data_IF_672806219738
#
_entry.id   IF_672806219738
#
_cell.length_a   1.000
_cell.length_b   1.000
_cell.length_c   1.000
_cell.angle_alpha   90.00
_cell.angle_beta   90.00
_cell.angle_gamma   90.00
#
_symmetry.space_group_name_H-M   'P 1'
#
loop_
_entity.id
_entity.type
_entity.pdbx_description
1 polymer ?
#
# COMPACT_ATOMS: atom_id res chain seq x y z
N UNK A 1 -24.40 3.59 21.46
CA UNK A 1 -24.69 5.21 21.37
C UNK A 1 -23.09 5.60 21.68
N UNK A 2 -22.44 6.37 20.45
CA UNK A 2 -21.32 7.12 20.41
C UNK A 2 -21.91 8.23 19.97
N UNK A 3 -21.34 9.37 20.79
CA UNK A 3 -21.26 10.58 21.21
C UNK A 3 -20.60 11.44 20.07
N UNK A 4 -21.00 12.47 19.63
CA UNK A 4 -20.47 13.44 18.52
C UNK A 4 -19.63 14.88 19.19
N UNK A 5 -19.14 15.13 18.42
CA UNK A 5 -18.30 16.42 18.35
C UNK A 5 -16.99 16.70 17.73
N UNK A 6 -16.61 17.57 16.58
CA UNK A 6 -16.86 18.40 15.81
C UNK A 6 -15.63 19.27 16.00
N UNK A 7 -14.67 19.50 15.34
CA UNK A 7 -14.09 20.47 14.64
C UNK A 7 -13.33 20.41 13.53
N UNK A 8 -13.64 21.54 12.47
CA UNK A 8 -13.90 22.36 11.29
C UNK A 8 -12.33 22.97 11.02
N UNK A 9 -11.60 23.12 10.17
CA UNK A 9 -11.92 24.16 9.21
C UNK A 9 -10.14 24.32 8.31
N UNK A 10 -9.50 24.39 6.85
CA UNK A 10 -10.99 25.13 5.85
C UNK A 10 -9.83 24.53 4.41
N UNK A 11 -10.91 24.67 3.39
CA UNK A 11 -11.03 24.41 2.16
C UNK A 11 -10.21 25.40 1.48
N UNK A 12 -9.35 24.58 0.48
CA UNK A 12 -8.88 25.63 -0.58
C UNK A 12 -9.30 24.95 -1.88
N UNK A 13 -9.52 26.27 -2.56
CA UNK A 13 -10.54 25.82 -3.97
C UNK A 13 -9.58 25.81 -4.76
N UNK A 14 -10.06 24.65 -6.36
CA UNK A 14 -9.18 24.75 -7.70
C UNK A 14 -9.74 26.18 -8.33
N UNK A 15 -9.23 27.34 -8.53
CA UNK A 15 -10.25 28.26 -9.64
C UNK A 15 -9.70 27.86 -11.46
N UNK A 16 -10.39 28.04 -12.25
CA UNK A 16 -10.78 28.15 -13.45
C UNK A 16 -11.85 27.03 -13.95
N UNK A 17 -12.74 28.15 -13.68
CA UNK A 17 -14.23 27.67 -14.59
C UNK A 17 -14.88 29.21 -14.49
N UNK A 18 -14.19 29.68 -15.57
CA UNK A 18 -14.61 31.36 -16.48
C UNK A 18 -14.20 31.41 -17.83
N UNK A 19 -15.01 31.11 -18.46
CA UNK A 19 -14.98 31.87 -20.03
C UNK A 19 -15.69 30.75 -21.13
N UNK A 20 -16.92 30.87 -20.69
CA UNK A 20 -17.99 30.27 -22.00
C UNK A 20 -18.86 30.87 -21.40
N UNK A 21 -18.94 31.89 -22.75
CA UNK A 21 -20.42 32.82 -22.77
C UNK A 21 -19.91 34.81 -22.91
N UNK A 22 -19.57 34.75 -24.19
CA UNK A 22 -19.59 36.07 -25.14
C UNK A 22 -19.64 36.48 -26.14
N UNK A 23 -20.41 36.31 -27.20
CA UNK A 23 -20.45 36.57 -28.68
C UNK A 23 -21.15 36.30 -29.59
N UNK A 24 -22.72 36.62 -29.44
CA UNK A 24 -23.81 37.11 -30.39
C UNK A 24 -24.79 37.93 -30.53
N UNK A 25 -24.67 38.83 -30.16
CA UNK A 25 -25.26 39.90 -30.59
C UNK A 25 -24.27 41.02 -31.45
N UNK A 26 -24.93 41.42 -32.88
CA UNK A 26 -25.15 41.98 -33.90
C UNK A 26 -25.78 42.36 -35.19
N UNK A 27 -26.98 42.53 -34.72
CA UNK A 27 -27.67 43.09 -36.30
C UNK A 27 -28.24 42.56 -37.22
N UNK A 28 -29.86 42.46 -37.10
CA UNK A 28 -30.58 42.00 -38.16
C UNK A 28 -31.55 43.59 -38.49
N UNK A 29 -31.93 43.90 -39.23
CA UNK A 29 -33.26 44.83 -39.79
C UNK A 29 -31.92 46.17 -41.00
N UNK A 30 -32.25 46.53 -41.88
CA UNK A 30 -33.45 46.17 -42.88
C UNK A 30 -33.23 46.99 -44.40
N UNK A 31 -34.34 46.50 -45.58
CA UNK A 31 -34.91 46.88 -46.40
C UNK A 31 -33.71 47.92 -47.62
N UNK A 32 -33.89 47.88 -48.98
CA UNK A 32 -34.30 48.27 -49.93
C UNK A 32 -34.66 47.98 -51.39
N UNK A 33 -35.94 48.02 -51.92
CA UNK A 33 -35.87 47.53 -53.40
C UNK A 33 -35.25 48.51 -54.35
N UNK A 34 -34.52 47.75 -55.67
CA UNK A 34 -35.28 48.31 -57.05
C UNK A 34 -35.29 47.32 -58.14
N UNK A 35 -35.89 47.04 -58.84
CA UNK A 35 -35.74 46.59 -60.22
C UNK A 35 -35.93 47.43 -61.64
N UNK A 36 -35.57 47.29 -62.13
CA UNK A 36 -36.43 47.41 -63.36
C UNK A 36 -35.59 46.31 -64.81
N UNK A 37 -36.49 45.74 -65.17
CA UNK A 37 -36.27 44.48 -66.53
C UNK A 37 -35.44 45.54 -67.69
N UNK A 38 -34.99 44.76 -68.03
CA UNK A 38 -35.20 44.12 -69.66
C UNK A 38 -34.41 43.12 -70.45
N UNK A 39 -34.50 42.28 -71.42
CA UNK A 39 -34.55 41.62 -72.85
C UNK A 39 -33.49 40.65 -73.06
N UNK A 40 -33.69 39.42 -72.68
CA UNK A 40 -33.18 38.31 -73.91
C UNK A 40 -32.23 38.30 -74.32
N UNK A 41 -31.72 37.05 -75.31
CA UNK A 41 -30.35 36.24 -75.56
C UNK A 41 -30.01 36.34 -76.39
N UNK A 42 -29.24 35.45 -77.49
CA UNK A 42 -28.16 34.51 -77.10
C UNK A 42 -26.87 34.81 -77.74
N UNK A 43 -26.33 33.04 -77.43
CA UNK A 43 -25.45 32.43 -78.24
C UNK A 43 -24.67 31.54 -77.53
N UNK A 44 -25.23 30.23 -77.70
CA UNK A 44 -24.42 29.44 -77.23
C UNK A 44 -23.35 28.73 -78.10
N UNK A 45 -22.42 28.56 -77.55
CA UNK A 45 -20.88 27.72 -78.33
C UNK A 45 -19.82 27.28 -77.79
N UNK A 46 -19.52 26.52 -77.25
CA UNK A 46 -18.80 25.80 -76.84
C UNK A 46 -18.93 25.66 -75.11
N UNK A 47 -18.27 24.59 -74.36
CA UNK A 47 -18.78 24.14 -73.26
C UNK A 47 -18.75 23.24 -72.65
N UNK A 48 -19.31 22.21 -73.47
CA UNK A 48 -19.31 20.57 -72.83
C UNK A 48 -18.25 19.39 -72.50
N UNK A 49 -17.44 20.23 -73.10
CA UNK A 49 -16.16 19.48 -72.61
C UNK A 49 -15.12 20.23 -71.10
N UNK A 50 -15.26 21.23 -71.55
CA UNK A 50 -14.54 22.29 -70.41
C UNK A 50 -15.39 22.40 -69.02
N UNK A 51 -16.94 22.28 -68.81
CA UNK A 51 -17.65 22.15 -67.65
C UNK A 51 -17.61 20.41 -67.09
N UNK A 52 -17.20 19.80 -67.99
CA UNK A 52 -17.04 18.22 -67.57
C UNK A 52 -15.62 18.28 -66.46
N UNK A 53 -14.95 19.31 -67.59
CA UNK A 53 -13.44 19.00 -66.76
C UNK A 53 -13.46 19.87 -65.34
N UNK A 54 -13.62 21.00 -65.39
CA UNK A 54 -14.23 21.64 -64.41
C UNK A 54 -15.17 21.17 -63.25
N UNK A 55 -16.06 20.17 -63.20
CA UNK A 55 -16.34 19.42 -62.37
C UNK A 55 -15.81 18.13 -61.92
N UNK A 56 -14.90 17.96 -62.42
CA UNK A 56 -14.07 17.36 -62.31
C UNK A 56 -13.03 17.73 -61.52
N UNK A 57 -12.16 18.57 -61.43
CA UNK A 57 -11.17 19.85 -60.72
C UNK A 57 -12.14 19.97 -59.28
N UNK A 58 -13.09 20.58 -59.55
CA UNK A 58 -13.99 20.59 -58.20
C UNK A 58 -13.89 19.11 -57.55
N UNK A 59 -14.26 18.28 -57.56
CA UNK A 59 -14.31 17.33 -56.81
C UNK A 59 -12.87 16.42 -56.60
N UNK A 60 -11.80 16.74 -57.17
CA UNK A 60 -10.59 16.40 -56.41
C UNK A 60 -10.44 17.67 -55.74
N UNK A 61 -10.57 18.25 -55.38
CA UNK A 61 -10.60 19.54 -54.49
C UNK A 61 -11.10 19.15 -53.15
N UNK A 62 -12.40 18.79 -53.01
CA UNK A 62 -13.20 18.33 -52.56
C UNK A 62 -12.49 17.64 -51.69
N UNK A 63 -12.46 15.98 -52.41
CA UNK A 63 -11.50 15.13 -51.90
C UNK A 63 -10.13 15.44 -50.85
N UNK A 64 -9.86 16.58 -51.22
CA UNK A 64 -8.45 16.92 -51.24
C UNK A 64 -8.59 17.77 -49.66
N UNK A 65 -9.38 18.45 -49.93
CA UNK A 65 -9.73 19.18 -48.69
C UNK A 65 -10.59 18.20 -47.93
N UNK A 66 -11.09 17.17 -47.80
CA UNK A 66 -11.83 16.01 -47.01
C UNK A 66 -10.22 15.23 -46.43
N UNK A 67 -9.00 14.72 -47.14
CA UNK A 67 -7.91 14.40 -46.79
C UNK A 67 -7.18 15.12 -45.71
N UNK A 68 -7.35 16.56 -45.96
CA UNK A 68 -6.25 17.46 -45.27
C UNK A 68 -7.55 17.18 -44.07
N UNK A 69 -8.42 17.66 -44.08
CA UNK A 69 -9.44 17.49 -42.29
C UNK A 69 -9.33 16.10 -41.84
N UNK A 70 -9.04 14.91 -42.28
CA UNK A 70 -8.64 13.79 -41.76
C UNK A 70 -7.35 13.47 -41.42
N UNK A 71 -6.17 14.07 -42.47
CA UNK A 71 -4.90 14.11 -41.47
C UNK A 71 -4.71 15.12 -39.85
N UNK A 72 -5.26 16.78 -40.17
CA UNK A 72 -5.70 16.73 -39.04
C UNK A 72 -6.20 16.61 -38.05
N UNK A 73 -7.46 15.48 -38.07
CA UNK A 73 -7.89 14.54 -37.12
C UNK A 73 -7.04 13.72 -36.79
N UNK A 74 -5.74 13.04 -37.21
CA UNK A 74 -5.21 11.89 -37.48
C UNK A 74 -3.94 12.51 -36.20
N UNK A 75 -3.40 13.54 -36.79
CA UNK A 75 -2.41 14.71 -35.55
C UNK A 75 -3.47 14.77 -34.12
N UNK A 76 -4.40 15.10 -34.21
CA UNK A 76 -4.74 15.33 -32.64
C UNK A 76 -5.03 14.16 -32.03
N UNK A 77 -5.47 13.17 -32.78
CA UNK A 77 -5.38 11.96 -32.09
C UNK A 77 -4.47 11.18 -31.64
N UNK A 78 -3.00 11.20 -32.56
CA UNK A 78 -1.55 11.11 -31.99
C UNK A 78 -1.43 12.05 -31.04
N UNK A 79 -1.42 13.32 -30.85
CA UNK A 79 -0.74 14.03 -30.04
C UNK A 79 -1.46 13.82 -28.61
N UNK A 80 -2.89 13.32 -28.60
CA UNK A 80 -3.92 12.70 -27.01
C UNK A 80 -2.94 11.69 -26.76
N UNK A 81 -2.84 10.41 -27.69
CA UNK A 81 -2.15 9.04 -27.67
C UNK A 81 -0.83 9.56 -26.71
N UNK A 82 0.13 10.44 -27.41
CA UNK A 82 1.27 10.76 -26.89
C UNK A 82 1.46 11.07 -25.51
N UNK A 83 0.59 11.79 -25.18
CA UNK A 83 0.30 12.41 -23.70
C UNK A 83 -0.42 11.33 -22.63
N UNK A 84 -1.11 10.35 -23.16
CA UNK A 84 -1.93 9.19 -22.75
C UNK A 84 0.06 8.43 -22.49
N UNK A 85 0.45 8.36 -23.76
CA UNK A 85 1.73 7.37 -23.34
C UNK A 85 2.92 8.38 -21.97
N UNK A 86 3.24 9.11 -22.00
CA UNK A 86 4.03 10.21 -21.26
C UNK A 86 2.98 9.97 -19.65
N UNK A 87 1.69 10.25 -19.64
CA UNK A 87 1.26 9.80 -18.37
C UNK A 87 1.64 8.46 -17.55
N UNK A 88 1.43 7.39 -18.54
CA UNK A 88 1.70 6.28 -18.03
C UNK A 88 2.95 5.76 -17.76
N UNK A 89 4.00 6.49 -18.27
CA UNK A 89 5.58 6.39 -18.24
C UNK A 89 6.02 7.03 -16.86
N UNK A 90 5.03 8.32 -16.61
CA UNK A 90 5.28 8.68 -15.06
C UNK A 90 4.72 7.76 -14.26
N UNK A 91 3.36 7.44 -14.90
CA UNK A 91 2.63 6.37 -13.47
C UNK A 91 3.49 5.41 -13.10
N UNK A 92 4.12 4.46 -13.76
CA UNK A 92 4.96 2.96 -14.18
C UNK A 92 6.29 3.56 -13.46
N UNK A 93 6.69 5.04 -13.46
CA UNK A 93 8.33 4.85 -12.78
C UNK A 93 7.79 5.45 -11.25
N UNK A 94 6.43 5.84 -11.24
CA UNK A 94 6.12 6.38 -9.77
C UNK A 94 5.68 4.88 -8.71
N UNK A 95 5.15 4.01 -9.26
CA UNK A 95 5.44 2.29 -9.51
C UNK A 95 6.64 1.61 -8.89
N UNK A 96 7.37 1.44 -9.80
CA UNK A 96 8.48 1.03 -9.63
C UNK A 96 9.24 1.58 -8.58
N UNK A 97 9.08 3.17 -8.13
CA UNK A 97 9.40 3.79 -6.64
C UNK A 97 9.08 2.93 -5.49
N UNK A 98 7.60 2.79 -5.38
CA UNK A 98 6.95 2.38 -4.52
C UNK A 98 7.38 0.93 -4.22
N UNK A 99 7.45 0.16 -5.54
CA UNK A 99 7.49 -1.37 -5.14
C UNK A 99 9.05 -1.26 -4.81
N UNK A 100 10.27 -0.74 -4.62
CA UNK A 100 11.51 -0.87 -4.50
C UNK A 100 11.56 -0.32 -3.22
N UNK A 101 10.59 0.61 -2.54
CA UNK A 101 10.77 1.54 -1.34
C UNK A 101 10.19 0.01 -0.32
N UNK A 102 9.13 -0.83 -0.93
CA UNK A 102 8.50 -1.70 -0.10
C UNK A 102 9.25 -3.22 -0.06
N UNK A 103 9.66 -3.25 -1.03
CA UNK A 103 11.08 -4.70 -0.74
C UNK A 103 11.78 -4.10 -0.01
N UNK A 104 12.78 -3.23 -0.06
CA UNK A 104 13.28 -2.77 1.17
C UNK A 104 13.00 -2.28 2.68
N UNK A 105 11.53 -1.91 2.59
CA UNK A 105 10.96 -2.32 3.84
C UNK A 105 10.90 -3.75 4.30
N UNK A 106 10.46 -4.41 3.42
CA UNK A 106 10.54 -6.14 3.54
C UNK A 106 11.84 -6.77 4.30
N UNK A 107 12.68 -6.34 3.44
CA UNK A 107 14.02 -7.06 3.72
C UNK A 107 14.43 -6.52 5.48
N UNK A 108 13.94 -5.56 5.66
CA UNK A 108 14.53 -4.95 7.10
C UNK A 108 13.26 -5.55 8.26
N UNK A 109 11.72 -6.02 7.69
CA UNK A 109 11.25 -6.83 8.64
C UNK A 109 11.75 -8.40 9.08
N UNK A 110 12.10 -8.62 7.62
CA UNK A 110 12.53 -9.76 7.77
C UNK A 110 13.36 -10.21 8.28
N UNK A 111 14.29 -9.49 8.04
CA UNK A 111 16.26 -9.23 8.93
C UNK A 111 15.79 -9.47 10.59
N UNK A 112 14.53 -8.22 10.73
CA UNK A 112 14.65 -8.38 12.53
C UNK A 112 13.66 -9.61 13.01
N UNK A 113 13.13 -10.12 12.15
CA UNK A 113 12.37 -11.23 12.49
C UNK A 113 13.12 -12.50 12.46
N UNK A 114 13.62 -12.90 11.88
CA UNK A 114 15.09 -13.85 12.56
C UNK A 114 15.93 -13.61 13.05
N UNK A 115 16.21 -12.11 13.44
CA UNK A 115 17.03 -11.86 14.86
C UNK A 115 16.44 -11.63 15.84
N UNK A 116 14.62 -11.67 16.05
CA UNK A 116 14.01 -12.18 17.21
C UNK A 116 13.91 -13.39 17.31
N UNK A 117 13.34 -14.54 16.45
CA UNK A 117 13.53 -15.38 16.51
C UNK A 117 15.26 -16.58 16.98
N UNK A 118 16.14 -15.85 16.72
CA UNK A 118 17.21 -16.19 16.75
C UNK A 118 17.33 -15.94 18.69
N UNK A 119 17.27 -14.68 19.35
CA UNK A 119 16.92 -14.05 20.43
C UNK A 119 15.84 -15.19 21.22
N UNK A 120 15.06 -15.67 20.91
CA UNK A 120 13.98 -16.30 21.28
C UNK A 120 14.64 -17.68 21.73
N UNK A 121 15.82 -18.30 20.49
CA UNK A 121 15.84 -19.68 20.63
C UNK A 121 17.22 -19.41 21.68
N UNK A 122 18.07 -18.39 22.22
CA UNK A 122 18.82 -18.30 23.26
C UNK A 122 18.20 -17.95 24.24
N UNK A 123 16.87 -17.25 24.89
CA UNK A 123 16.35 -17.67 26.04
C UNK A 123 16.08 -18.48 26.02
N UNK A 124 15.22 -19.54 25.27
CA UNK A 124 15.19 -20.76 25.79
C UNK A 124 16.40 -21.79 26.31
N UNK A 125 17.27 -21.99 25.47
CA UNK A 125 18.68 -22.22 25.99
C UNK A 125 18.95 -21.92 27.37
N UNK A 126 19.25 -20.46 27.13
CA UNK A 126 19.62 -19.97 28.75
C UNK A 126 18.55 -20.21 30.31
N UNK A 127 17.30 -20.91 29.59
CA UNK A 127 16.11 -21.06 30.38
C UNK A 127 16.44 -22.23 30.95
N UNK A 128 16.49 -23.19 29.94
CA UNK A 128 16.91 -24.50 30.55
C UNK A 128 17.87 -24.52 31.12
N UNK A 129 19.37 -24.27 30.62
CA UNK A 129 20.72 -24.13 31.48
C UNK A 129 20.40 -23.84 33.04
N UNK A 130 19.30 -22.82 33.31
CA UNK A 130 19.17 -22.02 34.40
C UNK A 130 18.63 -22.76 35.73
N UNK A 131 17.43 -23.86 34.78
CA UNK A 131 16.89 -24.67 35.34
C UNK A 131 17.71 -25.77 35.53
N UNK A 132 18.46 -26.30 34.87
CA UNK A 132 19.14 -27.52 35.41
C UNK A 132 20.43 -27.03 36.08
N UNK A 133 20.92 -25.32 36.62
CA UNK A 133 21.87 -25.53 37.44
C UNK A 133 21.05 -25.41 38.79
N UNK A 134 19.66 -24.72 38.85
CA UNK A 134 19.18 -24.78 40.23
C UNK A 134 19.04 -26.03 40.76
N UNK A 135 18.42 -27.30 40.04
CA UNK A 135 17.71 -28.28 40.21
C UNK A 135 19.28 -29.39 40.54
N UNK A 136 20.46 -28.85 39.76
CA UNK A 136 21.87 -29.50 40.43
C UNK A 136 21.96 -29.02 41.80
N UNK A 137 21.71 -27.59 42.17
CA UNK A 137 22.16 -27.05 43.57
C UNK A 137 21.50 -27.16 44.54
N UNK A 138 19.94 -27.60 44.24
CA UNK A 138 19.01 -28.16 45.09
C UNK A 138 18.70 -29.82 44.95
N UNK A 139 19.71 -30.63 44.10
CA UNK A 139 19.30 -31.89 44.27
C UNK A 139 19.71 -32.90 45.61
N UNK A 140 20.66 -32.47 46.32
CA UNK A 140 20.89 -32.78 47.47
C UNK A 140 19.99 -32.39 48.73
N UNK A 141 18.90 -31.66 48.84
CA UNK A 141 17.85 -30.35 49.45
C UNK A 141 16.50 -31.37 49.27
N UNK A 142 16.15 -32.05 50.65
CA UNK A 142 15.10 -32.96 50.96
C UNK A 142 14.55 -31.86 51.68
N UNK A 143 13.16 -31.76 51.45
CA UNK A 143 11.87 -30.88 52.34
C UNK A 143 11.09 -32.20 52.84
N UNK A 144 10.72 -31.56 54.28
CA UNK A 144 10.10 -32.90 55.20
C UNK A 144 8.78 -31.69 55.43
N UNK A 145 7.51 -31.77 54.98
CA UNK A 145 6.49 -31.79 55.41
C UNK A 145 5.41 -32.56 56.06
N UNK A 146 4.54 -31.37 57.03
CA UNK A 146 3.73 -32.41 57.78
C UNK A 146 4.90 -32.47 59.54
N UNK A 147 5.77 -32.08 59.98
CA UNK A 147 6.60 -32.17 61.11
C UNK A 147 5.65 -30.86 62.01
N UNK A 148 5.09 -30.95 63.11
CA UNK A 148 4.56 -30.37 63.86
C UNK A 148 5.61 -29.54 64.72
N UNK A 149 5.48 -28.17 65.06
CA UNK A 149 6.26 -26.73 64.89
C UNK A 149 7.33 -27.51 66.58
N UNK A 150 7.90 -27.14 67.31
CA UNK A 150 9.15 -27.91 68.22
C UNK A 150 9.47 -29.35 68.60
N UNK A 151 9.35 -30.02 68.05
CA UNK A 151 9.44 -31.47 68.17
C UNK A 151 10.66 -31.73 67.83
N UNK A 152 11.44 -30.69 66.82
CA UNK A 152 12.63 -30.87 66.37
C UNK A 152 14.12 -30.50 67.98
N UNK A 153 13.34 -30.21 68.59
CA UNK A 153 14.14 -29.44 69.93
C UNK A 153 15.49 -28.91 69.60
N UNK A 154 16.65 -28.86 70.61
CA UNK A 154 17.58 -27.91 69.79
C UNK A 154 18.26 -28.18 68.67
N UNK A 155 18.85 -29.63 67.97
CA UNK A 155 19.34 -29.80 67.43
C UNK A 155 18.71 -30.33 66.50
N UNK A 156 18.19 -29.98 65.12
CA UNK A 156 17.89 -30.79 63.77
C UNK A 156 17.99 -31.61 63.51
N UNK A 157 19.25 -32.00 63.26
CA UNK A 157 20.27 -32.74 62.78
C UNK A 157 20.29 -34.39 63.19
N UNK A 158 20.20 -34.05 64.93
CA UNK A 158 20.33 -35.15 65.78
C UNK A 158 18.47 -35.96 65.62
N UNK A 159 17.60 -34.78 65.78
CA UNK A 159 16.41 -35.75 65.46
C UNK A 159 16.17 -36.25 63.96
N UNK A 160 16.56 -35.43 63.02
CA UNK A 160 15.96 -36.30 61.29
C UNK A 160 17.40 -37.64 61.78
N UNK A 161 18.35 -37.93 61.68
CA UNK A 161 18.67 -38.99 62.05
C UNK A 161 17.90 -40.11 63.22
N UNK A 162 17.16 -39.99 63.99
CA UNK A 162 16.20 -40.16 64.49
C UNK A 162 15.22 -41.08 63.61
N UNK A 163 14.55 -40.06 63.20
CA UNK A 163 13.64 -40.38 62.16
C UNK A 163 13.02 -40.35 60.86
N UNK A 164 14.46 -40.23 60.38
CA UNK A 164 14.72 -40.78 58.76
C UNK A 164 14.50 -42.43 58.91
N UNK A 165 15.18 -43.27 59.57
CA UNK A 165 15.16 -44.54 59.34
C UNK A 165 14.04 -45.33 60.28
N UNK A 166 12.91 -45.00 60.85
CA UNK A 166 11.46 -44.75 61.06
C UNK A 166 10.29 -44.73 59.90
N UNK A 167 10.93 -43.43 59.63
CA UNK A 167 9.96 -43.34 58.36
C UNK A 167 10.21 -43.84 56.63
N UNK A 168 11.60 -44.33 56.73
CA UNK A 168 11.91 -44.98 55.78
C UNK A 168 11.72 -46.61 55.72
N UNK A 169 11.99 -46.81 57.04
CA UNK A 169 11.98 -48.54 57.01
C UNK A 169 13.95 -48.89 56.46
N UNK A 170 14.32 -47.99 55.94
CA UNK A 170 15.59 -48.38 56.00
C UNK A 170 16.90 -48.20 56.81
N UNK A 171 17.86 -49.00 56.96
CA UNK A 171 19.26 -49.17 57.78
C UNK A 171 19.86 -48.44 57.30
N UNK A 172 20.63 -47.18 57.49
CA UNK A 172 21.39 -46.17 56.56
C UNK A 172 22.93 -47.01 57.15
N UNK A 173 23.57 -47.80 57.08
CA UNK A 173 25.24 -48.23 57.10
C UNK A 173 26.04 -48.00 55.83
N UNK A 174 26.98 -46.80 55.77
CA UNK A 174 26.98 -45.64 56.55
C UNK A 174 25.92 -44.84 57.62
N UNK A 175 25.92 -44.02 58.17
CA UNK A 175 25.51 -42.75 59.00
C UNK A 175 24.72 -42.15 58.02
N UNK A 176 23.69 -40.92 57.82
CA UNK A 176 23.51 -40.49 57.16
C UNK A 176 24.04 -38.90 57.44
N UNK A 177 25.08 -38.55 56.61
CA UNK A 177 25.84 -37.15 56.51
C UNK A 177 25.20 -36.00 56.15
N UNK A 178 24.62 -34.85 57.22
CA UNK A 178 24.21 -33.95 56.68
C UNK A 178 25.04 -32.32 56.73
N UNK A 179 25.23 -31.88 55.51
CA UNK A 179 25.73 -30.72 55.10
C UNK A 179 25.20 -29.73 56.35
N UNK A 180 24.16 -29.27 55.91
CA UNK A 180 23.22 -28.78 57.14
C UNK A 180 21.80 -28.54 56.87
N UNK A 181 21.06 -28.45 58.06
CA UNK A 181 19.76 -28.66 58.59
C UNK A 181 19.12 -27.48 58.92
N UNK A 182 18.06 -26.92 58.53
CA UNK A 182 17.34 -25.80 59.18
C UNK A 182 15.62 -26.12 59.21
#
# INVERSE_FOLDING_TARGET
MPGNKLKQKPTSKPAQQLLFSEALQHKRLASTKTNPQTSSPPTESTTMAEKSHSTTMDRILQEITTVSRRIEGMDASITSLMLGTKSMQAEIAGFQSRVTGLEQRMGLVEAQTTMSRDRDQDLLYLRSKLTDMEDRSRRDNIRLHGIPENEEGVDVQFFLRSILPKLTSLDFDPPIEFQRAH
#
